data_IF_234330835722
#
_entry.id   IF_234330835722
#
_cell.length_a   1.000
_cell.length_b   1.000
_cell.length_c   1.000
_cell.angle_alpha   90.00
_cell.angle_beta   90.00
_cell.angle_gamma   90.00
#
_symmetry.space_group_name_H-M   'P 1'
#
loop_
_entity.id
_entity.type
_entity.pdbx_description
1 polymer ?
#
# COMPACT_ATOMS: atom_id res chain seq x y z
N UNK A 1 17.40 16.15 -11.74
CA UNK A 1 16.04 16.28 -12.54
C UNK A 1 15.00 14.96 -11.40
N UNK A 2 15.97 13.58 -10.81
CA UNK A 2 14.63 12.72 -10.19
C UNK A 2 14.00 13.85 -9.18
N UNK A 3 15.34 14.02 -7.94
CA UNK A 3 14.77 14.39 -7.24
C UNK A 3 13.77 15.90 -7.45
N UNK A 4 13.50 16.51 -8.08
CA UNK A 4 12.43 17.55 -8.67
C UNK A 4 11.43 16.41 -8.87
N UNK A 5 11.20 15.55 -9.67
CA UNK A 5 9.68 14.60 -10.03
C UNK A 5 9.45 14.01 -8.79
N UNK A 6 10.64 13.50 -7.73
CA UNK A 6 10.14 12.67 -6.04
C UNK A 6 9.40 13.98 -5.64
N UNK A 7 9.79 15.08 -5.73
CA UNK A 7 9.31 16.00 -5.15
C UNK A 7 7.85 16.29 -5.34
N UNK A 8 7.87 17.10 -6.61
CA UNK A 8 6.77 17.11 -7.36
C UNK A 8 5.29 15.93 -7.28
N UNK A 9 5.76 14.93 -7.33
CA UNK A 9 5.01 13.48 -6.78
C UNK A 9 4.77 13.51 -4.96
N UNK A 10 5.39 13.86 -4.54
CA UNK A 10 4.84 13.86 -3.28
C UNK A 10 4.51 14.90 -2.58
N UNK A 11 4.45 16.30 -3.40
CA UNK A 11 3.59 16.74 -2.82
C UNK A 11 1.93 16.71 -3.71
N UNK A 12 1.69 15.56 -4.34
CA UNK A 12 0.30 15.12 -4.72
C UNK A 12 0.12 14.29 -3.78
N UNK A 13 -1.68 14.44 -3.17
CA UNK A 13 -1.99 13.67 -2.48
C UNK A 13 -2.18 12.17 -2.97
N UNK A 14 -2.29 11.64 -4.36
CA UNK A 14 -2.17 10.42 -4.26
C UNK A 14 -0.30 9.85 -4.31
N UNK A 15 0.30 10.77 -4.62
CA UNK A 15 1.97 10.10 -4.81
C UNK A 15 1.95 10.70 -3.35
N UNK A 16 2.12 11.33 -2.41
CA UNK A 16 1.91 11.27 -0.49
C UNK A 16 1.37 9.98 0.15
N UNK A 17 -0.17 9.40 -0.37
CA UNK A 17 -0.44 8.28 0.21
C UNK A 17 0.08 7.44 -0.22
N UNK A 18 0.75 6.91 -1.79
CA UNK A 18 1.53 5.75 -1.99
C UNK A 18 2.15 5.19 -2.12
N UNK A 19 3.62 6.91 -1.62
CA UNK A 19 4.27 6.44 -0.47
C UNK A 19 4.31 6.01 0.87
N UNK A 20 3.22 6.65 1.89
CA UNK A 20 2.98 5.81 2.68
C UNK A 20 2.64 4.42 2.92
N UNK A 21 1.49 4.13 1.80
CA UNK A 21 1.24 2.54 1.66
C UNK A 21 2.38 1.84 0.99
N UNK A 22 3.07 2.14 0.46
CA UNK A 22 4.61 1.57 0.28
C UNK A 22 5.74 1.03 1.52
N UNK A 23 5.74 2.65 2.35
CA UNK A 23 6.33 2.28 3.79
C UNK A 23 5.95 1.57 4.42
N UNK A 24 4.47 1.31 4.78
CA UNK A 24 3.58 0.50 5.95
C UNK A 24 3.82 -0.65 5.40
N UNK A 25 3.68 -1.02 3.76
CA UNK A 25 3.21 -2.28 3.44
C UNK A 25 4.75 -3.27 3.62
N UNK A 26 6.02 -2.36 3.40
CA UNK A 26 7.55 -2.76 3.52
C UNK A 26 7.78 -3.34 4.94
N UNK A 27 7.03 -2.38 5.96
CA UNK A 27 7.51 -2.27 7.44
C UNK A 27 6.81 -3.76 7.96
N UNK A 28 5.60 -4.17 7.61
CA UNK A 28 4.65 -4.95 7.25
C UNK A 28 4.86 -6.30 6.74
N UNK A 29 5.78 -6.61 5.68
CA UNK A 29 6.96 -7.31 4.79
C UNK A 29 7.98 -7.39 5.92
N UNK A 30 8.27 -6.44 5.95
CA UNK A 30 10.17 -7.09 6.85
C UNK A 30 9.49 -7.32 8.39
N UNK A 31 8.38 -6.97 9.39
CA UNK A 31 8.37 -7.57 9.90
C UNK A 31 7.91 -8.91 10.40
N UNK A 32 7.14 -9.56 9.82
CA UNK A 32 6.89 -10.93 8.87
C UNK A 32 7.48 -11.69 8.65
N UNK A 33 8.74 -11.25 7.94
CA UNK A 33 10.14 -11.73 7.29
C UNK A 33 11.24 -11.96 8.43
N UNK A 34 11.34 -11.00 9.50
CA UNK A 34 12.24 -11.18 10.42
C UNK A 34 11.48 -11.62 11.67
N UNK A 35 10.84 -11.37 12.07
CA UNK A 35 9.88 -12.41 13.24
C UNK A 35 8.99 -13.67 13.04
N UNK A 36 8.87 -13.81 12.33
CA UNK A 36 8.46 -15.14 11.22
C UNK A 36 7.13 -15.10 10.86
N UNK A 37 6.63 -15.16 9.96
CA UNK A 37 4.88 -15.41 10.19
C UNK A 37 4.57 -16.77 10.72
N UNK A 38 4.11 -17.27 11.80
CA UNK A 38 3.66 -18.46 12.37
C UNK A 38 2.41 -18.78 12.16
N UNK A 39 1.22 -17.93 11.88
CA UNK A 39 -0.51 -18.47 11.69
C UNK A 39 -0.10 -18.24 10.16
N UNK A 40 -1.45 -18.95 9.81
CA UNK A 40 -2.03 -18.70 8.07
C UNK A 40 -2.40 -17.19 7.70
N UNK A 41 -2.60 -16.45 8.83
CA UNK A 41 -3.14 -15.31 8.56
C UNK A 41 -2.14 -14.19 8.48
N UNK A 42 -1.40 -14.39 9.01
CA UNK A 42 0.51 -13.68 9.03
C UNK A 42 1.05 -14.15 7.37
N UNK A 43 0.45 -15.51 7.40
CA UNK A 43 1.77 -15.78 6.30
C UNK A 43 0.83 -15.41 4.80
N UNK A 44 -0.30 -15.15 4.99
CA UNK A 44 -1.30 -14.62 4.14
C UNK A 44 -0.77 -12.83 3.96
N UNK A 45 -1.10 -11.94 5.19
CA UNK A 45 -0.53 -10.72 5.51
C UNK A 45 1.25 -10.81 4.74
N UNK A 46 2.07 -11.24 5.21
CA UNK A 46 3.61 -10.86 4.67
C UNK A 46 3.38 -11.34 3.17
N UNK A 47 2.63 -12.42 2.41
CA UNK A 47 2.27 -12.63 1.01
C UNK A 47 1.49 -11.33 0.29
N UNK A 48 0.48 -10.67 0.54
CA UNK A 48 -0.38 -9.66 0.13
C UNK A 48 0.77 -8.03 0.62
N UNK A 49 1.48 -8.03 1.56
CA UNK A 49 2.72 -6.90 1.65
C UNK A 49 3.56 -7.04 0.64
N UNK A 50 4.42 -8.64 0.68
CA UNK A 50 5.30 -8.29 -0.36
C UNK A 50 4.81 -7.80 -1.88
N UNK A 51 4.03 -8.20 -2.44
CA UNK A 51 2.99 -7.82 -3.46
C UNK A 51 2.77 -6.82 -3.80
N UNK A 52 1.95 -6.05 -2.80
CA UNK A 52 1.66 -4.48 -2.50
C UNK A 52 2.80 -3.75 -2.32
N UNK A 53 3.67 -4.28 -1.79
CA UNK A 53 4.61 -2.90 -1.47
C UNK A 53 5.77 -2.92 -2.84
N UNK A 54 6.00 -4.09 -3.45
CA UNK A 54 6.43 -4.29 -4.89
C UNK A 54 5.72 -3.72 -5.78
N UNK A 55 4.64 -3.59 -5.55
CA UNK A 55 3.38 -2.62 -6.90
C UNK A 55 3.51 -1.51 -6.60
N UNK A 56 3.48 -0.96 -5.05
CA UNK A 56 3.89 0.60 -4.99
C UNK A 56 5.17 1.33 -5.23
N UNK A 57 6.15 0.31 -5.06
CA UNK A 57 7.37 0.73 -5.63
C UNK A 57 7.37 0.73 -7.02
N UNK A 58 7.13 -0.02 -7.94
CA UNK A 58 6.78 0.08 -9.36
C UNK A 58 5.89 1.25 -9.50
N UNK A 59 5.11 1.92 -8.90
CA UNK A 59 4.20 2.57 -9.46
C UNK A 59 5.05 4.37 -8.94
N UNK A 60 5.62 3.93 -7.82
CA UNK A 60 6.75 5.13 -6.91
C UNK A 60 7.45 5.36 -8.92
N UNK A 61 8.43 4.08 -8.56
CA UNK A 61 9.45 4.16 -9.69
C UNK A 61 8.99 4.65 -11.00
N UNK A 62 8.15 4.93 -11.47
CA UNK A 62 7.10 4.90 -12.58
C UNK A 62 6.83 6.37 -12.71
N UNK A 63 6.63 6.53 -11.37
CA UNK A 63 6.21 8.58 -11.16
C UNK A 63 7.25 9.44 -11.54
N UNK A 64 8.52 8.77 -10.96
CA UNK A 64 9.56 9.41 -10.70
C UNK A 64 10.85 9.64 -12.17
N UNK A 65 10.12 8.85 -12.84
CA UNK A 65 10.67 8.53 -14.54
C UNK A 65 9.69 9.66 -15.22
N UNK A 66 9.06 10.56 -14.79
CA UNK A 66 8.03 11.31 -15.87
C UNK A 66 7.42 11.85 -15.01
N UNK A 67 6.64 13.71 -15.19
CA UNK A 67 5.82 14.15 -14.27
C UNK A 67 4.33 13.62 -15.38
N UNK A 68 4.24 13.36 -16.68
CA UNK A 68 3.04 12.95 -17.16
C UNK A 68 2.52 11.53 -16.25
N UNK A 69 3.41 10.69 -16.35
CA UNK A 69 3.46 9.41 -15.63
C UNK A 69 2.23 9.81 -14.70
N UNK A 70 3.19 10.18 -13.29
CA UNK A 70 3.05 10.85 -12.37
C UNK A 70 1.57 11.44 -11.82
N UNK A 71 1.42 12.09 -12.96
CA UNK A 71 -0.42 12.32 -12.92
C UNK A 71 -1.14 11.92 -13.69
N UNK A 72 -1.15 10.92 -14.56
CA UNK A 72 -1.86 9.69 -15.28
C UNK A 72 -1.96 8.72 -13.62
N UNK A 73 -1.09 8.15 -13.46
CA UNK A 73 -0.94 7.04 -12.46
C UNK A 73 -2.16 6.42 -11.45
N UNK A 74 -2.39 7.94 -11.03
CA UNK A 74 -4.01 7.83 -9.82
C UNK A 74 -5.59 7.96 -10.97
N UNK A 75 -5.30 7.73 -12.30
CA UNK A 75 -6.86 7.78 -13.30
C UNK A 75 -6.44 6.56 -13.71
N UNK A 76 -5.20 5.48 -13.73
CA UNK A 76 -5.35 3.91 -14.19
C UNK A 76 -6.20 3.21 -13.79
N UNK A 77 -7.12 2.80 -14.45
CA UNK A 77 -8.35 1.13 -13.35
C UNK A 77 -7.32 0.28 -12.96
N UNK A 78 -6.54 -0.10 -12.97
CA UNK A 78 -5.47 -0.74 -12.30
C UNK A 78 -4.79 -0.16 -10.81
N UNK A 79 -4.80 1.05 -10.97
CA UNK A 79 -4.25 1.51 -9.77
C UNK A 79 -5.52 1.65 -8.68
N UNK A 80 -6.57 2.03 -9.50
CA UNK A 80 -8.04 2.20 -8.94
C UNK A 80 -8.43 0.62 -7.93
N UNK A 81 -8.15 -0.21 -8.82
CA UNK A 81 -8.39 -1.86 -8.19
C UNK A 81 -7.33 -2.51 -7.27
N UNK A 82 -5.90 -1.87 -7.44
CA UNK A 82 -4.91 -2.42 -6.78
C UNK A 82 -4.92 -1.49 -5.50
N UNK A 83 -5.87 -0.19 -5.39
CA UNK A 83 -6.08 0.22 -3.56
C UNK A 83 -7.21 -0.49 -2.83
N UNK A 84 -8.47 -1.28 -4.34
CA UNK A 84 -9.52 -1.75 -3.54
C UNK A 84 -9.23 -2.91 -2.89
N UNK A 85 -8.67 -4.03 -4.05
CA UNK A 85 -7.64 -5.36 -3.14
C UNK A 85 -6.83 -4.64 -2.18
N UNK A 86 -5.80 -4.21 -1.91
CA UNK A 86 -4.99 -4.12 -1.08
C UNK A 86 -5.95 -3.87 0.31
N UNK A 87 -6.86 -3.08 0.43
CA UNK A 87 -7.69 -2.60 1.29
C UNK A 87 -8.38 -3.65 1.90
N UNK A 88 -9.17 -4.91 0.72
CA UNK A 88 -9.72 -5.65 1.24
C UNK A 88 -8.73 -6.94 1.56
N UNK A 89 -7.46 -6.99 1.02
CA UNK A 89 -6.90 -8.22 1.71
C UNK A 89 -5.87 -8.16 3.31
N UNK A 90 -5.77 -6.47 3.34
CA UNK A 90 -5.34 -6.22 4.55
C UNK A 90 -6.18 -5.88 5.77
N UNK A 91 -7.43 -5.46 5.44
CA UNK A 91 -8.41 -5.65 6.71
C UNK A 91 -9.16 -6.75 6.72
N UNK A 92 -9.25 -7.78 5.92
CA UNK A 92 -9.29 -9.15 6.19
C UNK A 92 -8.52 -10.12 7.08
N UNK A 93 -7.07 -9.86 6.46
CA UNK A 93 -5.71 -10.48 7.15
C UNK A 93 -6.06 -10.13 8.53
N UNK A 94 -5.55 -8.46 9.08
CA UNK A 94 -5.67 -8.14 9.86
C UNK A 94 -6.22 -8.51 11.03
N UNK A 95 -7.79 -8.55 10.58
CA UNK A 95 -9.15 -9.00 11.39
C UNK A 95 -8.63 -10.37 11.80
N UNK A 96 -8.46 -11.32 10.67
CA UNK A 96 -7.90 -12.73 11.22
C UNK A 96 -6.90 -12.41 12.10
N UNK A 97 -5.54 -12.15 12.09
CA UNK A 97 -4.54 -11.45 12.72
C UNK A 97 -4.35 -11.55 14.16
N UNK A 98 -5.50 -10.32 14.23
CA UNK A 98 -5.34 -9.86 15.77
C UNK A 98 -6.75 -11.17 16.43
N UNK A 99 -7.73 -11.66 15.31
CA UNK A 99 -8.57 -13.01 16.36
C UNK A 99 -7.41 -13.96 16.86
N UNK A 100 -6.19 -14.22 16.44
CA UNK A 100 -5.41 -15.64 16.79
C UNK A 100 -4.34 -14.93 18.23
N UNK A 101 -3.80 -14.22 17.90
CA UNK A 101 -2.66 -13.62 18.69
C UNK A 101 -2.20 -12.75 18.96
N UNK A 102 -1.94 -11.68 17.01
CA UNK A 102 -1.00 -10.95 17.10
C UNK A 102 -1.50 -9.70 16.93
N UNK A 103 -2.39 -9.03 18.27
CA UNK A 103 -3.30 -7.82 17.86
C UNK A 103 -2.51 -6.88 16.93
N UNK A 104 -1.29 -6.50 17.99
CA UNK A 104 -0.70 -5.50 17.03
C UNK A 104 -0.37 -5.53 15.39
N UNK A 105 0.01 -6.72 14.89
CA UNK A 105 0.45 -6.36 13.82
C UNK A 105 -1.05 -6.70 13.08
N UNK A 106 -1.98 -7.00 13.62
CA UNK A 106 -3.09 -6.96 12.69
C UNK A 106 -4.20 -5.96 12.81
N UNK A 107 -3.76 -4.80 14.02
CA UNK A 107 -4.05 -3.76 13.82
C UNK A 107 -3.12 -2.86 12.87
N UNK A 108 -2.18 -2.91 12.55
CA UNK A 108 -1.37 -2.14 11.83
C UNK A 108 -1.43 -2.71 10.11
N UNK A 109 -2.24 -3.70 10.18
CA UNK A 109 -2.92 -4.25 8.70
C UNK A 109 -3.95 -3.48 8.61
N UNK A 110 -5.07 -3.73 9.49
CA UNK A 110 -5.92 -2.78 9.53
C UNK A 110 -6.13 -1.46 8.90
N UNK A 111 -5.20 -0.65 9.62
CA UNK A 111 -4.81 0.54 9.48
C UNK A 111 -3.90 0.45 7.57
N UNK A 112 -3.45 -0.20 7.61
CA UNK A 112 -2.66 -0.26 5.57
C UNK A 112 -3.90 -0.15 5.14
N UNK A 113 -4.69 -1.42 4.75
CA UNK A 113 -5.93 -1.28 4.48
C UNK A 113 -7.07 -0.19 4.26
N UNK A 114 -7.26 0.35 5.46
CA UNK A 114 -7.75 1.61 5.67
C UNK A 114 -7.64 2.80 4.81
N UNK A 115 -5.90 3.10 4.90
CA UNK A 115 -5.29 3.92 3.95
C UNK A 115 -5.47 3.51 2.73
N UNK A 116 -5.30 2.26 2.17
CA UNK A 116 -5.57 2.21 0.77
C UNK A 116 -7.19 2.27 0.55
N UNK A 117 -8.03 1.91 0.87
CA UNK A 117 -9.51 2.37 1.11
C UNK A 117 -9.82 3.82 0.95
N UNK A 118 -9.02 4.91 1.81
CA UNK A 118 -9.11 6.50 1.81
C UNK A 118 -8.91 6.74 0.12
N UNK A 119 -7.46 6.49 -0.45
CA UNK A 119 -6.76 6.86 -1.32
C UNK A 119 -8.09 5.84 -2.70
N UNK A 120 -8.43 4.81 -2.58
CA UNK A 120 -9.69 4.47 -3.39
C UNK A 120 -10.20 5.45 -3.49
N UNK A 121 -10.76 6.05 -2.35
CA UNK A 121 -12.46 6.78 -2.35
C UNK A 121 -11.74 8.35 -2.75
N UNK A 122 -10.37 8.82 -2.61
CA UNK A 122 -10.06 10.02 -2.68
C UNK A 122 -9.95 9.82 -4.36
N UNK A 123 -9.15 8.80 -5.09
CA UNK A 123 -8.85 9.19 -6.35
C UNK A 123 -10.20 8.47 -7.25
N UNK A 124 -11.14 8.33 -6.75
CA UNK A 124 -12.50 7.96 -7.80
C UNK A 124 -13.71 9.54 -7.54
N UNK A 125 -13.07 10.37 -6.27
CA UNK A 125 -13.49 11.55 -6.11
C UNK A 125 -13.28 12.36 -6.93
N UNK A 126 -11.90 12.29 -7.55
CA UNK A 126 -11.05 13.62 -8.17
C UNK A 126 -10.77 13.07 -9.87
N UNK A 127 -11.10 11.47 -10.00
CA UNK A 127 -11.62 11.14 -11.52
C UNK A 127 -12.66 11.94 -12.20
#
# INVERSE_FOLDING_TARGET
MVQFYIREYTMTTDGWLNLLEVVVGAILWAMYGTLGATTPSEQFLYSCASVFATNGFFFFMSSVMSIQTALMLPKLFYYTLFQLVSAACYISGGVATVGNSSVIDGIVAIVCGVLHLVHFVYSMIKN
#
